data_IF_888484200220
#
_entry.id   IF_888484200220
#
_cell.length_a   1.000
_cell.length_b   1.000
_cell.length_c   1.000
_cell.angle_alpha   90.00
_cell.angle_beta   90.00
_cell.angle_gamma   90.00
#
_symmetry.space_group_name_H-M   'P 1'
#
loop_
_entity.id
_entity.type
_entity.pdbx_description
1 polymer ?
#
# COMPACT_ATOMS: atom_id res chain seq x y z
N UNK A 1 -18.30 -11.19 -12.61
CA UNK A 1 -18.49 -9.93 -12.19
C UNK A 1 -18.30 -8.74 -13.16
N UNK A 2 -19.20 -7.70 -13.20
CA UNK A 2 -19.37 -6.71 -14.40
C UNK A 2 -18.90 -5.63 -13.76
N UNK A 3 -17.97 -5.07 -14.92
CA UNK A 3 -17.10 -3.70 -14.17
C UNK A 3 -17.60 -2.85 -15.70
N UNK A 4 -18.19 -1.69 -14.99
CA UNK A 4 -18.48 -0.28 -15.48
C UNK A 4 -17.47 0.73 -15.28
N UNK A 5 -17.13 1.53 -16.03
CA UNK A 5 -16.27 3.20 -15.96
C UNK A 5 -16.82 3.96 -16.76
N UNK A 6 -16.81 5.09 -15.80
CA UNK A 6 -17.02 6.51 -16.37
C UNK A 6 -16.32 7.48 -16.13
N UNK A 7 -15.57 8.20 -17.13
CA UNK A 7 -14.87 9.66 -16.90
C UNK A 7 -15.87 10.58 -17.09
N UNK A 8 -15.35 11.20 -16.38
CA UNK A 8 -16.17 12.99 -15.72
C UNK A 8 -15.57 14.47 -16.57
N UNK A 9 -15.98 15.09 -16.94
CA UNK A 9 -15.57 16.30 -18.12
C UNK A 9 -14.41 16.26 -17.04
N UNK A 10 -14.50 16.91 -15.42
CA UNK A 10 -13.48 17.17 -14.72
C UNK A 10 -11.82 15.80 -14.35
N UNK A 11 -12.15 15.00 -15.27
CA UNK A 11 -11.01 14.31 -15.51
C UNK A 11 -11.22 12.91 -14.07
N UNK A 12 -12.18 13.30 -13.17
CA UNK A 12 -12.57 12.14 -12.50
C UNK A 12 -13.24 11.10 -12.58
N UNK A 13 -12.21 9.76 -12.35
CA UNK A 13 -12.76 8.02 -13.02
C UNK A 13 -13.71 7.47 -12.02
N UNK A 14 -15.24 7.37 -12.33
CA UNK A 14 -15.70 6.73 -11.40
C UNK A 14 -16.02 5.29 -11.86
N UNK A 15 -15.71 4.09 -11.36
CA UNK A 15 -15.14 2.50 -11.21
C UNK A 15 -16.70 1.69 -10.74
N UNK A 16 -17.35 0.95 -11.22
CA UNK A 16 -18.38 0.21 -10.70
C UNK A 16 -18.15 -1.16 -10.67
N UNK A 17 -18.26 -2.19 -9.70
CA UNK A 17 -17.74 -3.58 -9.83
C UNK A 17 -19.23 -4.06 -9.10
N UNK A 18 -20.13 -4.91 -9.90
CA UNK A 18 -21.75 -5.49 -9.69
C UNK A 18 -21.31 -7.25 -9.13
N UNK A 19 -21.75 -7.01 -7.52
CA UNK A 19 -21.64 -8.47 -7.29
C UNK A 19 -22.65 -8.39 -6.17
N UNK A 20 -22.70 -9.72 -6.08
CA UNK A 20 -24.11 -9.97 -5.03
C UNK A 20 -23.97 -10.24 -3.66
N UNK A 21 -23.72 -9.30 -3.38
CA UNK A 21 -23.43 -8.95 -1.51
C UNK A 21 -24.63 -7.83 -1.06
N UNK A 22 -24.88 -8.33 0.22
CA UNK A 22 -26.29 -7.47 0.68
C UNK A 22 -24.98 -6.13 1.27
N UNK A 23 -23.97 -6.02 1.49
CA UNK A 23 -22.71 -5.12 1.87
C UNK A 23 -21.89 -4.37 0.57
N UNK A 24 -22.24 -3.06 0.66
CA UNK A 24 -21.49 -2.54 -0.56
C UNK A 24 -20.08 -1.35 0.09
N UNK A 25 -19.20 -1.39 -0.81
CA UNK A 25 -18.05 -0.62 -0.29
C UNK A 25 -17.89 0.11 -1.17
N UNK A 26 -17.78 2.00 -1.11
CA UNK A 26 -17.14 3.16 -1.94
C UNK A 26 -16.09 3.58 -1.48
N UNK A 27 -15.32 4.39 -2.25
CA UNK A 27 -14.47 5.33 -1.88
C UNK A 27 -13.92 6.08 -2.76
N UNK A 28 -13.17 7.14 -2.59
CA UNK A 28 -11.80 7.63 -3.43
C UNK A 28 -10.31 6.94 -3.33
N UNK A 29 -9.74 6.48 -4.06
CA UNK A 29 -8.37 6.33 -4.20
C UNK A 29 -7.86 7.37 -5.08
N UNK A 30 -6.70 8.01 -4.40
CA UNK A 30 -6.45 9.38 -5.30
C UNK A 30 -5.01 9.45 -5.03
N UNK A 31 -4.32 9.65 -6.25
CA UNK A 31 -2.78 9.48 -6.32
C UNK A 31 -2.02 10.56 -5.92
N UNK A 32 -1.95 10.25 -4.53
CA UNK A 32 -0.99 11.25 -3.53
C UNK A 32 -0.99 10.49 -2.47
N UNK A 33 0.97 9.92 -1.84
CA UNK A 33 1.00 9.73 -0.60
C UNK A 33 2.34 10.51 -0.36
N UNK A 34 2.84 9.77 0.53
CA UNK A 34 3.97 10.61 1.42
C UNK A 34 5.30 10.99 -0.19
N UNK A 35 5.37 10.29 -0.93
CA UNK A 35 5.93 10.50 -2.27
C UNK A 35 5.72 11.48 -2.76
N UNK A 36 5.00 12.49 -2.59
CA UNK A 36 4.49 13.16 -3.32
C UNK A 36 5.04 14.68 -2.13
N UNK A 37 5.26 14.01 -1.17
CA UNK A 37 5.27 15.04 -0.30
C UNK A 37 6.84 16.16 -0.79
N UNK A 38 7.14 17.61 -0.46
CA UNK A 38 8.24 18.18 -0.10
C UNK A 38 8.78 17.93 0.72
N UNK A 39 10.34 18.10 0.92
CA UNK A 39 11.12 17.57 1.99
C UNK A 39 11.14 17.99 3.30
N UNK A 40 10.29 19.55 3.17
CA UNK A 40 10.20 19.96 4.20
C UNK A 40 8.46 20.07 5.22
N UNK A 41 7.47 18.89 4.16
CA UNK A 41 6.42 18.65 4.66
C UNK A 41 6.11 17.32 4.56
N UNK A 42 7.27 16.55 5.08
CA UNK A 42 7.47 14.96 5.11
C UNK A 42 6.17 14.71 6.55
N UNK A 43 5.41 13.91 6.39
CA UNK A 43 3.97 13.62 7.18
C UNK A 43 2.57 13.89 6.68
N UNK A 44 2.53 15.47 5.75
CA UNK A 44 1.75 15.94 5.28
C UNK A 44 0.79 15.30 5.25
N UNK A 45 0.92 14.46 4.22
CA UNK A 45 -0.37 13.36 3.41
C UNK A 45 -1.02 12.53 4.35
N UNK A 46 -0.47 12.06 5.55
CA UNK A 46 -0.35 11.28 6.52
C UNK A 46 -1.75 12.53 7.92
N UNK A 47 -1.06 13.61 7.77
CA UNK A 47 -1.62 14.28 8.51
C UNK A 47 -2.86 15.14 8.14
N UNK A 48 -2.88 15.25 6.50
CA UNK A 48 -4.41 15.70 6.29
C UNK A 48 -5.30 14.58 6.51
N UNK A 49 -5.00 13.21 6.14
CA UNK A 49 -6.00 11.92 6.14
C UNK A 49 -6.62 12.37 7.56
N UNK A 50 -5.69 12.66 8.35
CA UNK A 50 -6.57 12.35 9.94
C UNK A 50 -7.52 13.85 9.86
N UNK A 51 -6.96 14.76 9.62
CA UNK A 51 -7.63 16.40 9.12
C UNK A 51 -9.14 16.19 8.39
N UNK A 52 -8.96 14.78 7.39
CA UNK A 52 -10.23 15.03 7.06
C UNK A 52 -11.65 14.69 7.90
N UNK A 53 -11.59 13.77 9.02
CA UNK A 53 -12.71 13.33 9.65
C UNK A 53 -12.95 14.30 10.72
N UNK A 54 -12.09 15.59 10.67
CA UNK A 54 -12.11 16.24 11.86
C UNK A 54 -13.46 17.91 11.46
N UNK A 55 -13.66 17.93 10.21
CA UNK A 55 -14.76 18.78 9.78
C UNK A 55 -15.04 19.26 8.17
N UNK A 56 -16.05 19.42 8.26
CA UNK A 56 -16.08 19.66 6.47
C UNK A 56 -17.06 21.34 6.66
N UNK A 57 -17.26 21.97 5.19
CA UNK A 57 -17.87 23.17 5.59
C UNK A 57 -19.54 22.74 6.10
N UNK A 58 -19.88 21.38 5.75
CA UNK A 58 -21.33 21.35 6.43
C UNK A 58 -21.17 20.38 7.71
N UNK A 59 -20.22 19.28 8.22
CA UNK A 59 -20.22 18.41 9.01
C UNK A 59 -19.09 19.03 10.44
N UNK A 60 -19.23 19.20 11.35
CA UNK A 60 -18.53 18.62 12.70
C UNK A 60 -18.02 17.66 12.74
N UNK A 61 -16.77 17.10 13.25
CA UNK A 61 -15.80 15.74 13.09
C UNK A 61 -16.98 14.88 13.92
N UNK A 62 -18.18 15.19 15.35
CA UNK A 62 -19.21 14.08 15.80
C UNK A 62 -20.06 13.87 14.89
N UNK A 63 -20.50 14.81 13.59
CA UNK A 63 -21.41 14.25 12.52
C UNK A 63 -20.46 13.73 11.76
N UNK A 64 -19.69 13.68 11.38
CA UNK A 64 -18.88 13.28 10.64
C UNK A 64 -18.59 11.24 10.79
N UNK A 65 -17.75 11.34 12.38
CA UNK A 65 -17.74 10.12 13.18
C UNK A 65 -19.59 8.93 12.81
N UNK A 66 -20.00 9.95 13.60
CA UNK A 66 -21.35 8.55 13.61
C UNK A 66 -22.18 8.98 12.06
N UNK A 67 -22.00 9.35 11.31
CA UNK A 67 -22.62 9.10 9.95
C UNK A 67 -22.68 8.25 9.35
N UNK A 68 -21.74 6.76 9.29
CA UNK A 68 -21.94 5.45 9.39
C UNK A 68 -22.20 4.49 10.16
N UNK A 69 -21.74 5.07 11.69
CA UNK A 69 -21.47 4.27 12.81
C UNK A 69 -23.11 4.21 13.44
N UNK A 70 -24.06 5.43 13.22
CA UNK A 70 -25.09 5.28 13.81
C UNK A 70 -26.00 3.81 12.43
N UNK A 71 -25.42 3.56 11.57
CA UNK A 71 -26.35 2.75 10.11
C UNK A 71 -25.63 1.21 10.75
N UNK A 72 -24.30 1.22 11.19
CA UNK A 72 -23.65 0.06 11.26
C UNK A 72 -22.85 -0.48 10.85
N UNK A 73 -22.33 1.07 9.62
CA UNK A 73 -21.52 1.02 8.40
C UNK A 73 -19.93 1.83 8.97
N UNK A 74 -18.62 1.42 8.05
CA UNK A 74 -17.16 1.55 8.77
C UNK A 74 -17.12 2.65 7.79
N UNK A 75 -16.27 3.72 7.98
CA UNK A 75 -16.08 4.73 7.45
C UNK A 75 -14.09 4.34 7.81
N UNK A 76 -13.23 4.41 6.57
CA UNK A 76 -11.88 4.49 7.00
C UNK A 76 -10.79 4.63 5.94
N UNK A 77 -9.84 5.09 6.50
CA UNK A 77 -8.81 5.78 5.33
C UNK A 77 -7.76 5.19 5.42
N UNK A 78 -6.97 5.40 4.86
CA UNK A 78 -5.05 5.13 4.80
C UNK A 78 -4.31 5.51 3.91
N UNK A 79 -3.27 5.97 4.30
CA UNK A 79 -1.99 6.87 3.31
C UNK A 79 -0.94 5.85 3.12
N UNK A 80 -0.51 5.79 2.03
CA UNK A 80 0.80 4.44 1.54
C UNK A 80 1.79 5.96 0.98
N UNK A 81 2.85 5.35 0.18
CA UNK A 81 3.97 6.02 -0.48
C UNK A 81 3.19 7.16 -1.70
N UNK A 82 2.08 6.03 -2.05
CA UNK A 82 1.57 6.35 -3.81
C UNK A 82 0.18 7.02 -3.75
N UNK A 83 -0.43 6.62 -2.83
CA UNK A 83 -1.85 6.51 -2.65
C UNK A 83 -2.19 7.18 -1.06
N UNK A 84 -3.34 7.98 -1.15
CA UNK A 84 -4.43 7.71 -0.09
C UNK A 84 -5.70 7.05 -0.57
N UNK A 85 -5.96 6.42 0.01
CA UNK A 85 -7.67 5.97 0.04
C UNK A 85 -8.75 6.23 1.48
N UNK A 86 -9.83 6.35 0.83
CA UNK A 86 -10.96 7.14 1.95
C UNK A 86 -11.97 6.40 1.29
N UNK A 87 -12.51 5.66 2.23
CA UNK A 87 -13.47 4.79 1.90
C UNK A 87 -14.35 4.32 2.83
N UNK A 88 -15.82 3.83 2.82
CA UNK A 88 -16.45 3.28 3.71
C UNK A 88 -17.44 2.13 3.55
N UNK A 89 -17.74 1.04 4.19
CA UNK A 89 -18.08 -0.31 4.25
C UNK A 89 -19.65 -0.57 4.78
N UNK A 90 -20.86 -0.89 4.16
CA UNK A 90 -21.98 -0.11 4.33
C UNK A 90 -22.96 -1.05 3.99
N UNK A 91 -24.54 -1.14 4.74
CA UNK A 91 -24.96 -1.88 4.03
C UNK A 91 -25.78 -1.61 2.63
N UNK A 92 -26.45 -2.32 1.64
CA UNK A 92 -26.58 -1.21 0.76
C UNK A 92 -27.81 -0.12 0.32
N UNK A 93 -28.58 -0.11 1.74
CA UNK A 93 -29.69 0.66 1.65
C UNK A 93 -29.03 2.18 2.01
N UNK A 94 -28.28 2.34 2.09
CA UNK A 94 -27.38 3.50 2.54
C UNK A 94 -25.96 3.93 1.49
N UNK A 95 -26.22 4.07 0.68
CA UNK A 95 -25.15 3.76 -1.05
C UNK A 95 -25.22 5.47 -0.53
N UNK A 96 -26.31 6.05 -0.77
CA UNK A 96 -26.63 7.62 -0.82
C UNK A 96 -26.16 8.31 0.45
N UNK A 97 -26.00 8.05 1.42
CA UNK A 97 -25.61 8.17 2.35
C UNK A 97 -23.82 8.32 2.82
N UNK A 98 -23.27 7.18 2.03
CA UNK A 98 -21.49 6.98 2.06
C UNK A 98 -21.37 7.80 0.38
N UNK A 99 -21.36 7.77 -0.26
CA UNK A 99 -21.93 8.92 -1.23
C UNK A 99 -21.27 10.05 -0.83
N UNK A 100 -22.85 10.37 -0.23
CA UNK A 100 -22.27 12.49 0.27
C UNK A 100 -21.46 12.48 1.68
N UNK A 101 -20.99 11.35 2.16
CA UNK A 101 -20.40 11.77 2.92
C UNK A 101 -18.81 11.77 2.41
N UNK A 102 -18.25 10.91 1.72
CA UNK A 102 -17.05 10.52 1.11
C UNK A 102 -17.04 12.01 0.63
N UNK A 103 -18.03 12.07 -0.59
CA UNK A 103 -17.25 13.73 -1.22
C UNK A 103 -17.32 15.17 -0.34
N UNK A 104 -17.76 14.72 0.37
CA UNK A 104 -18.12 15.73 1.34
C UNK A 104 -16.49 16.07 2.21
N UNK A 105 -15.93 14.79 2.42
CA UNK A 105 -15.09 14.85 3.29
C UNK A 105 -13.86 15.01 2.38
N UNK A 106 -13.42 14.56 0.96
CA UNK A 106 -12.58 14.90 0.11
C UNK A 106 -12.65 16.44 -0.57
N UNK A 107 -13.89 17.12 -1.03
CA UNK A 107 -13.86 18.17 -1.92
C UNK A 107 -14.21 19.49 -0.62
N UNK A 108 -14.83 19.42 0.57
CA UNK A 108 -15.34 20.03 1.79
C UNK A 108 -14.52 20.15 2.85
N UNK A 109 -13.50 19.29 3.29
CA UNK A 109 -12.98 19.44 4.18
C UNK A 109 -11.87 20.80 4.62
N UNK A 110 -12.04 21.13 5.70
CA UNK A 110 -11.84 22.80 6.48
C UNK A 110 -10.65 22.97 7.01
N UNK A 111 -9.96 21.59 7.32
CA UNK A 111 -8.99 21.56 8.30
C UNK A 111 -9.00 22.74 9.53
N UNK A 112 -10.00 22.63 10.21
CA UNK A 112 -9.73 23.80 11.52
C UNK A 112 -8.80 23.67 12.33
N UNK A 113 -8.17 24.53 12.56
CA UNK A 113 -6.73 25.06 13.35
C UNK A 113 -7.06 24.34 14.88
N UNK A 114 -8.02 24.22 15.70
CA UNK A 114 -7.94 23.38 16.71
C UNK A 114 -8.02 22.16 16.43
N UNK A 115 -8.53 21.47 15.63
CA UNK A 115 -7.84 20.26 15.49
C UNK A 115 -6.76 19.40 15.20
N UNK A 116 -6.31 20.77 14.31
CA UNK A 116 -4.77 20.07 13.97
C UNK A 116 -3.52 20.10 15.00
N UNK A 117 -3.99 21.24 15.99
CA UNK A 117 -2.92 21.29 17.26
C UNK A 117 -3.27 19.83 18.15
N UNK A 118 -4.33 19.55 17.83
CA UNK A 118 -5.06 17.75 18.98
C UNK A 118 -4.12 16.90 18.12
N UNK A 119 -4.96 16.61 16.95
CA UNK A 119 -4.18 15.60 15.98
C UNK A 119 -2.43 15.73 15.85
N UNK A 120 -1.87 16.74 15.77
CA UNK A 120 -0.35 16.72 15.83
C UNK A 120 0.04 16.03 17.03
N UNK A 121 -0.69 16.53 18.21
CA UNK A 121 -0.38 15.37 19.08
C UNK A 121 -0.61 13.82 19.23
N UNK A 122 -1.49 13.54 18.61
CA UNK A 122 -2.00 12.27 18.02
C UNK A 122 -0.94 11.48 17.18
N UNK A 123 -0.41 12.26 16.23
CA UNK A 123 0.29 11.92 15.32
C UNK A 123 1.91 11.04 16.28
N UNK A 124 2.17 12.55 16.63
CA UNK A 124 4.01 12.56 17.52
C UNK A 124 3.61 11.26 18.93
N UNK A 125 1.77 11.03 19.18
CA UNK A 125 2.36 9.62 19.96
C UNK A 125 2.58 8.55 19.15
N UNK A 126 1.63 8.23 17.74
CA UNK A 126 2.17 7.52 17.07
C UNK A 126 3.25 7.04 16.72
N UNK A 127 4.07 7.83 16.04
CA UNK A 127 5.47 8.00 15.96
C UNK A 127 6.26 7.53 16.90
N UNK A 128 6.11 7.92 18.48
CA UNK A 128 6.38 7.60 19.49
C UNK A 128 6.93 5.98 19.32
N UNK A 129 5.09 5.39 19.53
CA UNK A 129 4.74 3.85 19.21
C UNK A 129 5.61 3.32 18.56
N UNK A 130 5.71 3.80 17.11
CA UNK A 130 6.29 3.39 16.37
C UNK A 130 8.19 2.96 16.77
N UNK A 131 8.79 4.13 17.13
CA UNK A 131 9.67 4.36 17.57
C UNK A 131 10.05 3.04 18.66
N UNK A 132 8.93 2.82 19.68
CA UNK A 132 9.35 1.49 20.40
C UNK A 132 9.09 0.28 20.14
N UNK A 133 8.42 -0.29 18.70
CA UNK A 133 8.73 -1.18 18.28
C UNK A 133 9.55 -1.75 17.02
N UNK A 134 11.01 -2.18 17.77
CA UNK A 134 11.93 -2.46 16.86
C UNK A 134 11.26 -3.06 15.53
N UNK A 135 10.22 -4.31 15.48
CA UNK A 135 10.00 -4.89 14.43
C UNK A 135 9.21 -3.87 13.59
N UNK A 136 8.72 -2.89 13.60
CA UNK A 136 7.97 -2.25 13.00
C UNK A 136 8.87 -0.71 12.48
N UNK A 137 9.55 -0.31 13.02
CA UNK A 137 10.77 0.85 12.53
C UNK A 137 11.51 0.35 11.62
N UNK A 138 12.02 -0.82 11.64
CA UNK A 138 13.03 -1.55 10.65
C UNK A 138 12.58 -1.75 9.50
N UNK A 139 11.48 -1.41 9.13
CA UNK A 139 10.75 -1.42 7.79
C UNK A 139 11.12 0.37 7.41
N UNK A 140 10.72 0.91 8.05
CA UNK A 140 10.53 2.57 7.53
C UNK A 140 12.41 3.20 7.61
N UNK A 141 13.08 2.22 8.65
CA UNK A 141 14.71 2.97 8.46
C UNK A 141 15.39 2.13 7.41
N UNK A 142 14.87 1.29 6.94
CA UNK A 142 15.02 0.12 5.87
C UNK A 142 15.09 1.05 4.29
N UNK A 143 13.63 1.39 4.18
CA UNK A 143 13.35 1.77 3.21
C UNK A 143 13.89 3.15 2.88
N UNK A 144 13.99 4.07 3.89
CA UNK A 144 15.38 5.40 4.12
C UNK A 144 16.13 4.41 3.68
N UNK A 145 16.81 4.04 3.99
CA UNK A 145 18.47 3.63 3.70
C UNK A 145 18.81 3.17 2.40
N UNK A 146 17.71 2.57 1.61
CA UNK A 146 17.51 1.85 0.13
C UNK A 146 17.31 2.98 -0.77
N UNK A 147 16.32 3.97 -0.21
CA UNK A 147 15.75 5.26 -1.14
C UNK A 147 16.57 6.32 -0.90
N UNK A 148 17.75 6.32 -0.05
CA UNK A 148 18.54 7.28 0.28
C UNK A 148 18.06 8.85 -0.37
N UNK A 149 17.60 9.87 -0.19
CA UNK A 149 17.65 11.13 -0.88
C UNK A 149 16.63 11.27 -2.05
N UNK A 150 15.87 10.08 -1.52
CA UNK A 150 14.74 10.29 -2.61
C UNK A 150 13.52 10.04 -1.66
N UNK A 151 12.27 10.69 -1.92
CA UNK A 151 10.96 11.13 -1.44
C UNK A 151 10.27 9.46 -0.82
N UNK A 152 10.59 8.39 -1.33
CA UNK A 152 10.36 7.24 -1.06
C UNK A 152 10.86 6.85 -0.10
N UNK A 153 12.00 6.90 0.11
CA UNK A 153 12.40 6.79 1.78
C UNK A 153 11.66 7.69 2.67
N UNK A 154 10.89 8.61 2.73
CA UNK A 154 10.26 9.25 3.59
C UNK A 154 9.21 8.83 4.62
N UNK A 155 9.47 8.50 6.14
CA UNK A 155 8.34 7.62 6.96
C UNK A 155 7.08 8.33 6.40
N UNK A 156 6.13 7.40 6.73
CA UNK A 156 4.48 8.08 6.16
C UNK A 156 4.01 9.00 7.12
N UNK A 157 4.34 8.41 8.70
CA UNK A 157 4.18 9.86 9.51
C UNK A 157 4.70 10.63 9.41
N UNK A 158 5.88 11.26 8.66
CA UNK A 158 6.68 12.20 9.16
C UNK A 158 7.79 12.02 10.01
N UNK A 159 8.52 12.80 11.01
CA UNK A 159 9.59 13.33 11.80
C UNK A 159 8.24 14.26 13.13
N UNK A 160 9.12 14.14 14.25
CA UNK A 160 8.60 15.03 15.00
C UNK A 160 9.16 16.25 14.62
N UNK A 161 10.19 16.46 13.78
CA UNK A 161 10.51 18.08 13.51
C UNK A 161 9.49 18.54 12.72
N UNK A 162 9.49 17.57 11.59
CA UNK A 162 8.58 17.83 10.24
C UNK A 162 6.94 18.15 10.90
N UNK A 163 6.10 17.73 11.61
CA UNK A 163 5.30 17.75 11.94
C UNK A 163 4.67 18.75 12.81
N UNK A 164 5.96 19.52 13.70
CA UNK A 164 5.55 20.70 14.46
C UNK A 164 5.88 22.65 13.60
N UNK A 165 6.55 21.89 12.44
CA UNK A 165 6.07 23.31 11.19
C UNK A 165 4.89 23.25 10.23
N UNK A 166 4.27 21.61 10.44
CA UNK A 166 2.89 21.63 9.44
C UNK A 166 2.20 22.65 10.18
N UNK A 167 0.98 23.68 9.21
CA UNK A 167 0.19 24.86 9.95
C UNK A 167 -1.41 23.53 9.03
N UNK A 168 -2.27 24.78 9.28
CA UNK A 168 -3.62 24.48 8.75
C UNK A 168 -3.32 25.39 7.43
N UNK A 169 -2.67 26.17 7.01
CA UNK A 169 -2.64 26.63 5.75
C UNK A 169 -1.37 25.62 4.70
N UNK A 170 -0.35 24.80 5.10
CA UNK A 170 -0.01 24.06 4.43
C UNK A 170 -1.03 23.08 4.28
N UNK A 171 -1.61 22.06 4.94
CA UNK A 171 -2.73 21.00 5.05
C UNK A 171 -3.73 21.56 3.64
N UNK A 172 -4.45 22.77 4.05
CA UNK A 172 -5.10 22.77 2.76
C UNK A 172 -4.11 23.52 1.75
N UNK A 173 -3.13 23.88 1.73
CA UNK A 173 -2.67 24.27 0.09
C UNK A 173 -2.16 22.42 -0.54
N UNK A 174 -2.53 21.32 0.23
CA UNK A 174 -1.31 20.47 0.33
C UNK A 174 -2.73 19.60 -0.41
N UNK A 175 -4.33 19.84 -0.04
CA UNK A 175 -5.78 19.39 -0.23
C UNK A 175 -5.74 20.09 -1.99
N UNK A 176 -5.85 21.59 -1.67
CA UNK A 176 -5.49 22.17 -3.42
C UNK A 176 -5.14 21.33 -4.15
N UNK A 177 -4.14 21.23 -4.06
CA UNK A 177 -2.49 20.78 -4.67
C UNK A 177 -2.63 19.55 -5.60
N UNK A 178 -3.23 18.50 -4.43
CA UNK A 178 -3.00 17.33 -4.74
C UNK A 178 -4.49 16.70 -4.97
N UNK A 179 -5.78 16.95 -4.23
CA UNK A 179 -7.02 16.71 -3.91
C UNK A 179 -7.50 17.33 -5.54
N UNK A 180 -6.94 16.24 -6.74
CA UNK A 180 -7.80 17.12 -8.19
C UNK A 180 -8.38 15.97 -8.77
N UNK A 181 -9.42 15.69 -9.67
CA UNK A 181 -10.56 15.09 -9.78
C UNK A 181 -9.21 13.98 -11.24
N UNK A 182 -8.67 14.70 -11.81
CA UNK A 182 -7.82 13.75 -12.88
C UNK A 182 -6.42 12.71 -12.34
N UNK A 183 -6.37 12.95 -11.05
CA UNK A 183 -5.71 11.92 -9.98
C UNK A 183 -6.59 11.22 -9.50
N UNK A 184 -7.57 11.26 -9.42
CA UNK A 184 -8.73 10.04 -8.98
C UNK A 184 -9.48 9.06 -9.34
N UNK A 185 -9.83 8.50 -8.79
CA UNK A 185 -10.91 6.92 -9.21
C UNK A 185 -11.78 7.32 -7.63
N UNK A 186 -12.92 7.01 -7.87
CA UNK A 186 -14.09 7.07 -6.96
C UNK A 186 -14.82 5.03 -7.67
N UNK A 187 -14.74 4.24 -6.55
CA UNK A 187 -14.41 3.22 -6.85
C UNK A 187 -16.17 2.67 -6.00
N UNK A 188 -16.89 2.19 -6.44
CA UNK A 188 -17.95 1.26 -5.91
C UNK A 188 -18.34 -0.06 -6.40
N UNK A 189 -18.20 -0.92 -5.22
CA UNK A 189 -18.26 -2.26 -5.31
C UNK A 189 -20.13 -2.80 -4.03
N UNK A 190 -21.09 -3.18 -5.32
CA UNK A 190 -21.51 -3.76 -4.35
C UNK A 190 -23.23 -4.38 -5.54
N UNK A 191 -24.24 -4.53 -4.98
CA UNK A 191 -25.51 -5.03 -5.60
C UNK A 191 -26.36 -4.18 -6.55
N UNK A 192 -26.14 -2.67 -6.25
CA UNK A 192 -26.87 -1.60 -6.86
C UNK A 192 -26.33 -1.31 -7.75
N UNK A 193 -27.28 -1.53 -9.36
CA UNK A 193 -26.83 -1.35 -10.53
C UNK A 193 -26.09 0.16 -11.18
N UNK A 194 -25.12 0.02 -11.98
CA UNK A 194 -24.22 1.15 -12.32
C UNK A 194 -25.33 2.18 -13.14
N UNK A 195 -26.10 2.10 -13.41
CA UNK A 195 -26.92 3.40 -13.77
C UNK A 195 -27.53 4.07 -12.43
N UNK A 196 -28.00 3.34 -11.82
CA UNK A 196 -28.02 4.00 -10.17
C UNK A 196 -27.74 4.45 -9.13
N UNK A 197 -26.35 3.67 -9.15
CA UNK A 197 -24.80 4.47 -8.47
C UNK A 197 -24.36 6.00 -9.17
N UNK A 198 -24.62 5.35 -10.58
CA UNK A 198 -24.20 6.53 -11.33
C UNK A 198 -25.05 7.74 -11.58
N UNK A 199 -26.28 7.64 -11.28
CA UNK A 199 -27.35 8.87 -11.52
C UNK A 199 -27.18 9.42 -9.99
N UNK A 200 -26.72 8.55 -8.73
CA UNK A 200 -26.22 9.20 -7.48
C UNK A 200 -25.40 10.12 -7.30
N UNK A 201 -24.15 9.41 -7.85
CA UNK A 201 -22.75 10.33 -7.85
C UNK A 201 -23.34 11.34 -9.17
N UNK A 202 -23.62 11.82 -10.35
CA UNK A 202 -23.63 12.69 -10.53
C UNK A 202 -24.49 13.72 -9.87
N UNK A 203 -25.58 13.15 -9.23
CA UNK A 203 -26.51 13.97 -8.48
C UNK A 203 -25.75 14.72 -7.42
N UNK A 204 -24.80 14.17 -6.43
CA UNK A 204 -24.63 14.45 -5.55
C UNK A 204 -23.08 15.50 -6.17
N UNK A 205 -21.81 15.04 -6.70
CA UNK A 205 -20.95 15.49 -7.18
C UNK A 205 -21.46 16.95 -7.80
N UNK A 206 -22.86 17.07 -8.81
CA UNK A 206 -22.61 18.03 -9.33
C UNK A 206 -23.48 19.54 -8.32
N UNK A 207 -23.51 19.50 -7.11
CA UNK A 207 -24.04 20.16 -6.09
C UNK A 207 -22.41 20.80 -5.18
N UNK A 208 -21.27 20.08 -5.54
CA UNK A 208 -19.72 20.45 -4.85
C UNK A 208 -19.30 21.26 -5.54
N UNK A 209 -18.04 22.28 -5.72
CA UNK A 209 -17.35 22.99 -6.67
C UNK A 209 -16.22 22.12 -6.37
N UNK A 210 -16.18 21.08 -7.46
CA UNK A 210 -15.10 20.43 -7.52
C UNK A 210 -13.95 21.00 -8.73
N UNK A 211 -12.33 21.17 -8.08
CA UNK A 211 -11.95 21.92 -8.77
C UNK A 211 -11.69 21.34 -10.37
N UNK A 212 -11.65 22.30 -11.13
CA UNK A 212 -11.48 21.93 -12.83
C UNK A 212 -9.78 22.04 -12.92
N UNK A 213 -9.07 22.07 -11.90
CA UNK A 213 -7.95 22.66 -12.62
C UNK A 213 -7.08 21.48 -13.49
N UNK A 214 -6.67 21.75 -13.70
CA UNK A 214 -5.41 20.90 -14.99
C UNK A 214 -3.96 21.32 -14.29
N UNK A 215 -3.89 21.14 -13.10
CA UNK A 215 -2.67 20.99 -12.12
C UNK A 215 -1.80 20.35 -13.37
N UNK A 216 -0.95 20.79 -13.83
CA UNK A 216 0.15 20.15 -14.65
C UNK A 216 0.85 19.01 -13.53
N UNK A 217 0.16 18.12 -14.05
CA UNK A 217 0.44 16.87 -13.23
C UNK A 217 2.61 16.64 -13.43
N UNK A 218 2.88 17.28 -12.19
CA UNK A 218 4.52 16.97 -11.94
C UNK A 218 4.88 15.49 -11.99
N UNK A 219 5.22 15.12 -13.00
CA UNK A 219 5.97 13.37 -13.37
C UNK A 219 6.74 13.19 -11.72
N UNK A 220 6.15 12.33 -11.01
CA UNK A 220 7.26 11.61 -10.05
C UNK A 220 8.73 11.35 -10.55
N UNK A 221 9.74 11.49 -10.07
CA UNK A 221 10.83 11.06 -10.14
C UNK A 221 11.25 9.69 -9.67
N UNK A 222 11.76 8.82 -10.56
CA UNK A 222 12.10 7.40 -10.35
C UNK A 222 13.71 7.53 -9.32
N UNK A 223 13.74 6.32 -8.94
CA UNK A 223 14.83 6.94 -7.84
C UNK A 223 15.99 6.44 -8.74
N UNK A 224 17.04 7.17 -8.76
CA UNK A 224 18.12 6.73 -10.35
C UNK A 224 19.38 6.10 -9.39
N UNK A 225 19.44 6.03 -8.25
CA UNK A 225 20.74 5.45 -7.98
C UNK A 225 20.65 4.67 -6.51
N UNK A 226 21.26 3.63 -6.83
CA UNK A 226 20.80 2.30 -5.62
C UNK A 226 22.85 1.78 -5.54
N UNK A 227 22.85 2.11 -4.41
CA UNK A 227 24.26 1.30 -3.72
C UNK A 227 23.85 0.45 -2.78
N UNK A 228 24.43 -0.63 -2.93
CA UNK A 228 23.89 -1.94 -1.41
C UNK A 228 24.49 -1.74 -0.29
N UNK A 229 24.30 -1.29 0.85
CA UNK A 229 24.75 -0.50 2.20
C UNK A 229 24.38 -1.89 3.20
N UNK A 230 25.06 -1.78 4.59
CA UNK A 230 24.78 -2.46 5.29
C UNK A 230 25.04 -1.44 6.40
N UNK A 231 23.84 -1.86 7.15
CA UNK A 231 23.86 -0.94 8.52
C UNK A 231 23.84 -1.92 9.88
N UNK A 232 24.11 -1.51 10.71
CA UNK A 232 23.98 -2.31 11.92
C UNK A 232 23.51 -0.86 13.52
N UNK A 233 22.33 -1.29 13.81
CA UNK A 233 22.10 -0.14 15.12
C UNK A 233 21.83 -0.56 16.32
N UNK A 234 22.35 -0.09 17.01
CA UNK A 234 22.38 -0.86 18.71
C UNK A 234 21.02 -0.11 19.44
N UNK A 235 20.51 -1.33 20.04
CA UNK A 235 18.98 -0.78 20.51
C UNK A 235 19.02 -1.73 21.64
N UNK A 236 18.18 -1.02 22.52
CA UNK A 236 17.28 -1.96 23.69
C UNK A 236 16.36 -2.85 23.67
N UNK A 237 16.89 -4.35 22.81
CA UNK A 237 15.94 -4.78 22.06
C UNK A 237 16.15 -6.57 22.87
N UNK A 238 15.25 -7.63 23.32
CA UNK A 238 15.62 -8.85 23.34
C UNK A 238 16.11 -9.96 22.15
N UNK A 239 15.44 -9.20 20.99
CA UNK A 239 15.73 -9.63 19.38
C UNK A 239 16.16 -9.20 19.13
N UNK A 240 17.45 -9.50 18.09
CA UNK A 240 18.03 -8.88 16.63
C UNK A 240 16.89 -9.01 15.90
N UNK A 241 16.65 -7.91 14.92
CA UNK A 241 15.44 -7.77 14.12
C UNK A 241 16.36 -7.39 12.81
N UNK A 242 15.95 -8.05 11.42
CA UNK A 242 16.93 -8.26 10.52
C UNK A 242 16.11 -8.22 9.02
N UNK A 243 16.32 -7.14 8.54
CA UNK A 243 16.00 -7.46 7.04
C UNK A 243 17.31 -6.81 6.25
N UNK A 244 16.99 -7.46 5.22
CA UNK A 244 17.60 -7.39 3.67
C UNK A 244 16.85 -7.33 2.54
N UNK A 245 17.40 -6.72 1.93
CA UNK A 245 16.23 -6.48 0.46
C UNK A 245 17.10 -5.23 -0.21
N UNK A 246 16.49 -5.53 -1.66
CA UNK A 246 16.90 -4.10 -2.81
C UNK A 246 15.78 -3.65 -3.31
N UNK A 247 16.37 -2.83 -3.82
CA UNK A 247 15.00 -2.01 -5.25
C UNK A 247 14.52 -2.89 -6.01
N UNK A 248 12.87 -3.52 -6.44
CA UNK A 248 12.78 -4.66 -7.15
C UNK A 248 11.70 -3.78 -8.83
N UNK A 249 11.07 -4.50 -8.64
CA UNK A 249 10.38 -4.02 -10.61
C UNK A 249 8.76 -3.26 -10.04
N UNK A 250 8.55 -2.55 -11.06
CA UNK A 250 7.26 -1.77 -11.12
C UNK A 250 6.25 -2.13 -11.29
N UNK A 251 5.36 -1.79 -11.11
CA UNK A 251 3.63 -2.22 -11.10
C UNK A 251 3.51 -2.34 -13.02
N UNK A 252 4.44 -1.84 -13.45
CA UNK A 252 4.37 -1.86 -14.84
C UNK A 252 5.32 -2.75 -15.58
N UNK A 253 6.25 -3.44 -14.54
CA UNK A 253 7.86 -4.72 -15.31
C UNK A 253 7.38 -5.48 -15.42
N UNK A 254 7.03 -6.49 -16.52
CA UNK A 254 6.40 -7.69 -17.05
C UNK A 254 7.26 -8.50 -16.23
N UNK A 255 8.35 -8.65 -15.97
CA UNK A 255 8.95 -9.54 -14.74
C UNK A 255 8.58 -9.23 -13.48
N UNK A 256 8.02 -8.48 -12.78
CA UNK A 256 7.11 -8.39 -11.78
C UNK A 256 6.63 -9.93 -11.25
N UNK A 257 5.58 -10.46 -12.30
CA UNK A 257 4.54 -11.40 -12.23
C UNK A 257 5.77 -12.70 -11.56
N UNK A 258 6.48 -12.98 -12.63
CA UNK A 258 7.93 -14.08 -12.31
C UNK A 258 8.62 -13.46 -10.72
N UNK A 259 8.82 -12.75 -10.99
CA UNK A 259 9.13 -11.95 -9.29
C UNK A 259 8.13 -12.62 -7.75
N UNK A 260 7.08 -11.99 -8.25
CA UNK A 260 5.97 -12.60 -6.77
C UNK A 260 5.48 -13.96 -7.39
N UNK A 261 5.77 -14.63 -8.08
CA UNK A 261 5.93 -15.94 -8.16
C UNK A 261 7.11 -16.74 -7.09
N UNK A 262 8.38 -16.28 -7.29
CA UNK A 262 9.39 -16.81 -6.91
C UNK A 262 9.06 -16.38 -5.19
N UNK A 263 9.03 -15.03 -4.74
CA UNK A 263 8.80 -14.31 -3.28
C UNK A 263 7.89 -14.80 -2.33
N UNK A 264 6.86 -15.34 -3.25
CA UNK A 264 5.93 -16.01 -2.40
C UNK A 264 6.61 -17.57 -2.03
N UNK A 265 6.96 -18.24 -3.13
CA UNK A 265 7.85 -19.40 -2.82
C UNK A 265 8.76 -19.36 -1.76
N UNK A 266 9.78 -18.41 -1.99
CA UNK A 266 11.00 -17.84 -0.68
C UNK A 266 10.42 -17.74 0.29
N UNK A 267 9.69 -16.98 0.27
CA UNK A 267 8.95 -16.58 2.36
C UNK A 267 8.10 -15.86 2.10
N UNK A 268 6.90 -16.15 1.12
CA UNK A 268 5.27 -15.71 1.19
C UNK A 268 4.68 -16.62 2.67
N UNK A 269 3.41 -15.98 2.77
CA UNK A 269 2.80 -16.29 3.99
C UNK A 269 2.43 -17.95 4.29
N UNK A 270 2.95 -18.83 3.63
CA UNK A 270 2.39 -20.24 3.73
C UNK A 270 4.04 -20.61 4.89
N UNK A 271 3.42 -22.00 5.62
CA UNK A 271 4.37 -22.55 6.35
C UNK A 271 5.85 -23.15 5.69
N UNK A 272 4.91 -23.29 4.05
CA UNK A 272 6.06 -24.59 3.40
C UNK A 272 6.79 -23.45 2.60
N UNK A 273 7.11 -22.30 2.83
CA UNK A 273 7.78 -21.40 2.47
C UNK A 273 9.28 -21.45 2.69
N UNK A 274 9.99 -21.37 1.35
CA UNK A 274 11.63 -22.38 2.19
C UNK A 274 12.26 -21.81 3.10
N UNK A 275 12.03 -20.33 2.80
CA UNK A 275 12.96 -19.67 4.49
C UNK A 275 12.31 -20.02 5.65
N UNK A 276 10.55 -20.26 5.84
CA UNK A 276 10.13 -21.01 7.14
C UNK A 276 10.17 -21.93 7.21
N UNK A 277 10.31 -23.09 6.41
CA UNK A 277 10.85 -24.36 6.69
C UNK A 277 12.63 -24.42 7.07
N UNK A 278 13.29 -23.78 6.22
CA UNK A 278 14.54 -23.83 6.39
C UNK A 278 14.80 -23.37 8.00
N UNK A 279 14.80 -21.78 8.38
CA UNK A 279 15.09 -21.53 9.32
C UNK A 279 14.30 -21.63 10.93
N UNK A 280 12.48 -21.64 10.77
CA UNK A 280 11.52 -22.09 11.59
C UNK A 280 11.11 -23.14 11.62
N UNK A 281 11.17 -24.45 10.81
CA UNK A 281 10.15 -25.38 10.67
C UNK A 281 10.94 -26.47 11.02
N UNK A 282 12.41 -26.17 10.55
CA UNK A 282 13.81 -27.57 10.89
C UNK A 282 14.59 -26.99 11.87
N UNK A 283 14.59 -25.62 12.61
CA UNK A 283 15.30 -25.66 13.45
C UNK A 283 15.37 -24.75 14.41
N UNK A 284 13.99 -23.89 14.48
CA UNK A 284 13.40 -23.02 15.40
C UNK A 284 14.26 -22.20 15.76
N UNK A 285 15.02 -21.21 14.82
CA UNK A 285 15.87 -20.46 14.83
C UNK A 285 15.07 -18.72 14.92
N UNK A 286 13.84 -18.91 14.29
CA UNK A 286 13.27 -17.56 14.17
C UNK A 286 11.71 -18.01 14.58
N UNK A 287 10.98 -16.94 15.19
CA UNK A 287 10.01 -17.24 15.22
C UNK A 287 8.56 -16.67 14.05
N UNK A 288 9.43 -15.46 13.40
CA UNK A 288 8.79 -15.13 12.46
C UNK A 288 9.61 -14.76 10.71
N UNK A 289 9.41 -14.77 10.02
CA UNK A 289 10.45 -15.02 8.98
C UNK A 289 9.44 -14.75 8.12
N UNK A 290 10.00 -13.94 6.58
CA UNK A 290 8.98 -13.32 5.54
C UNK A 290 9.78 -12.69 4.85
N UNK A 291 9.10 -12.86 3.21
CA UNK A 291 9.99 -12.03 2.32
C UNK A 291 8.28 -11.22 1.51
N UNK A 292 8.95 -10.14 1.38
CA UNK A 292 7.94 -9.11 0.76
C UNK A 292 8.42 -8.80 -0.46
N UNK A 293 7.26 -8.70 -1.61
CA UNK A 293 7.57 -7.57 -2.87
C UNK A 293 6.52 -6.48 -2.81
N UNK A 294 6.95 -5.37 -2.23
CA UNK A 294 5.81 -4.20 -2.66
C UNK A 294 6.07 -3.46 -4.13
N UNK A 295 5.65 -3.74 -4.96
CA UNK A 295 5.58 -2.92 -6.69
C UNK A 295 5.00 -0.89 -6.35
N UNK A 296 6.29 -0.29 -6.49
CA UNK A 296 5.40 1.22 -6.76
C UNK A 296 5.35 1.50 -8.44
N UNK A 297 4.90 2.55 -8.53
CA UNK A 297 4.60 2.85 -10.16
C UNK A 297 6.31 3.04 -11.14
N UNK A 298 6.97 3.25 -10.29
CA UNK A 298 8.22 3.21 -11.25
C UNK A 298 9.28 2.27 -10.88
N UNK A 299 9.19 1.55 -9.63
CA UNK A 299 9.69 0.96 -8.97
C UNK A 299 9.33 -0.13 -8.57
N UNK A 300 10.12 -0.98 -7.29
CA UNK A 300 9.41 -1.37 -5.77
C UNK A 300 10.64 -1.79 -5.27
N UNK A 301 9.93 -2.23 -4.14
CA UNK A 301 10.89 -2.78 -2.89
C UNK A 301 10.89 -4.43 -2.61
N UNK A 302 11.89 -4.95 -1.87
CA UNK A 302 11.95 -6.79 -2.00
C UNK A 302 12.84 -6.33 -0.64
N UNK A 303 11.86 -7.20 -0.10
CA UNK A 303 12.63 -7.36 1.70
C UNK A 303 12.69 -8.41 1.91
N UNK A 304 13.72 -9.25 2.67
CA UNK A 304 13.41 -9.95 3.49
C UNK A 304 13.37 -10.13 5.48
N UNK A 305 12.58 -10.39 6.30
CA UNK A 305 12.55 -9.65 7.59
C UNK A 305 12.55 -10.71 8.39
N UNK A 306 13.45 -11.06 9.31
CA UNK A 306 13.15 -12.12 10.02
C UNK A 306 13.79 -11.12 11.77
N UNK A 307 13.22 -11.97 12.96
CA UNK A 307 13.56 -12.14 14.29
C UNK A 307 14.06 -12.83 14.89
N UNK A 308 15.37 -12.83 15.48
CA UNK A 308 15.84 -13.71 16.03
C UNK A 308 16.68 -13.82 17.46
N UNK A 309 17.09 -14.68 18.14
CA UNK A 309 17.90 -14.55 19.37
C UNK A 309 19.57 -13.84 18.47
N UNK A 310 20.24 -13.33 19.70
CA UNK A 310 21.02 -12.74 18.40
C UNK A 310 22.32 -13.91 18.89
N UNK A 311 22.50 -14.74 19.26
CA UNK A 311 23.51 -15.23 18.91
C UNK A 311 23.22 -16.55 17.66
N UNK A 312 21.84 -16.56 17.15
CA UNK A 312 21.63 -17.54 16.23
C UNK A 312 21.69 -17.12 14.57
N UNK A 313 21.69 -15.21 14.62
CA UNK A 313 21.59 -14.33 13.67
C UNK A 313 22.49 -14.34 12.55
N UNK A 314 24.06 -15.04 12.70
CA UNK A 314 24.77 -15.70 11.69
C UNK A 314 24.33 -16.50 10.77
N UNK A 315 23.49 -17.84 11.82
CA UNK A 315 23.69 -18.71 11.35
C UNK A 315 22.12 -18.51 10.25
N UNK A 316 21.27 -17.78 10.93
CA UNK A 316 20.07 -17.69 9.94
C UNK A 316 20.40 -16.58 8.72
N UNK A 317 21.58 -16.14 8.45
CA UNK A 317 21.71 -14.80 7.71
C UNK A 317 22.61 -15.94 6.64
N UNK A 318 23.68 -16.85 7.08
CA UNK A 318 23.90 -18.22 6.35
C UNK A 318 23.02 -18.87 5.35
N UNK A 319 21.90 -19.40 6.37
CA UNK A 319 20.69 -20.44 5.82
C UNK A 319 20.00 -19.26 4.87
N UNK A 320 19.81 -18.32 5.16
CA UNK A 320 18.86 -17.32 3.98
C UNK A 320 20.10 -17.48 2.60
N UNK A 321 21.07 -17.01 2.56
CA UNK A 321 22.02 -17.23 1.57
C UNK A 321 22.23 -18.00 0.71
N UNK A 322 22.31 -19.65 1.76
CA UNK A 322 21.81 -20.73 0.73
C UNK A 322 21.01 -20.59 0.07
N UNK A 323 19.74 -20.87 0.81
CA UNK A 323 18.35 -20.88 -0.02
C UNK A 323 18.58 -19.80 -1.72
N UNK A 324 18.72 -18.30 -1.12
CA UNK A 324 18.97 -17.57 -2.35
C UNK A 324 19.81 -17.75 -3.99
N UNK A 325 21.13 -18.36 -3.42
CA UNK A 325 21.94 -18.94 -4.20
C UNK A 325 21.17 -20.09 -4.81
N UNK A 326 20.64 -21.31 -3.83
CA UNK A 326 19.99 -22.43 -4.34
C UNK A 326 19.02 -21.34 -5.48
N UNK A 327 18.43 -20.68 -5.37
CA UNK A 327 17.14 -20.32 -6.55
C UNK A 327 17.89 -19.77 -7.52
N UNK A 328 19.39 -19.10 -7.87
CA UNK A 328 19.98 -18.46 -8.35
C UNK A 328 21.05 -19.47 -9.18
N UNK A 329 20.83 -20.47 -9.45
CA UNK A 329 21.67 -21.65 -9.27
C UNK A 329 20.98 -22.57 -10.18
N UNK A 330 19.84 -23.00 -9.34
CA UNK A 330 19.18 -24.14 -9.92
C UNK A 330 17.98 -23.99 -10.33
N UNK A 331 17.42 -24.28 -11.73
CA UNK A 331 15.77 -24.20 -12.18
C UNK A 331 15.30 -24.92 -11.02
N UNK A 332 13.65 -24.41 -11.27
CA UNK A 332 12.59 -25.54 -10.63
C UNK A 332 12.86 -26.31 -11.20
N UNK A 333 12.40 -27.58 -10.78
CA UNK A 333 11.75 -28.13 -11.74
C UNK A 333 10.08 -28.72 -11.98
N UNK A 334 10.06 -29.36 -13.26
CA UNK A 334 8.44 -29.01 -14.01
C UNK A 334 7.27 -29.19 -12.67
N UNK A 335 7.63 -29.84 -11.84
CA UNK A 335 6.59 -30.96 -10.72
C UNK A 335 6.81 -29.55 -9.28
N UNK A 336 7.77 -29.08 -9.59
CA UNK A 336 7.97 -27.58 -8.40
C UNK A 336 7.02 -26.50 -8.52
N UNK A 337 7.73 -26.29 -10.07
CA UNK A 337 7.12 -24.92 -10.52
C UNK A 337 5.65 -25.20 -10.47
N UNK A 338 4.99 -26.10 -10.97
CA UNK A 338 3.17 -26.70 -10.84
C UNK A 338 2.93 -26.16 -9.58
N UNK A 339 3.49 -27.58 -8.62
CA UNK A 339 3.29 -26.72 -7.44
C UNK A 339 3.10 -25.36 -6.93
N UNK A 340 3.95 -24.55 -7.07
CA UNK A 340 3.67 -22.83 -6.49
C UNK A 340 3.18 -22.22 -7.25
N UNK A 341 2.71 -22.69 -8.16
CA UNK A 341 1.90 -21.73 -9.13
C UNK A 341 0.52 -22.13 -8.78
N UNK A 342 -0.06 -23.30 -8.73
CA UNK A 342 -0.98 -23.97 -7.75
C UNK A 342 -1.32 -23.27 -6.54
N UNK A 343 -0.53 -23.18 -5.69
CA UNK A 343 -0.52 -22.72 -4.65
C UNK A 343 -0.74 -21.06 -4.70
N UNK A 344 0.03 -20.17 -5.36
CA UNK A 344 0.24 -18.84 -5.46
C UNK A 344 -1.51 -18.59 -6.15
N UNK A 345 -1.86 -19.46 -7.43
CA UNK A 345 -3.12 -19.35 -7.81
C UNK A 345 -4.39 -19.59 -6.63
N UNK A 346 -4.04 -20.50 -5.74
CA UNK A 346 -5.45 -20.80 -4.88
C UNK A 346 -5.45 -19.64 -3.98
N UNK A 347 -3.78 -19.26 -3.35
CA UNK A 347 -4.01 -17.71 -2.61
C UNK A 347 -4.77 -16.56 -3.08
N UNK A 348 -4.46 -16.28 -4.44
CA UNK A 348 -5.01 -15.20 -5.18
C UNK A 348 -6.67 -15.49 -5.18
N UNK A 349 -7.25 -16.78 -5.42
CA UNK A 349 -8.76 -16.89 -5.64
C UNK A 349 -9.23 -16.31 -3.96
N UNK A 350 -8.58 -17.23 -3.49
CA UNK A 350 -9.03 -16.91 -1.85
C UNK A 350 -9.45 -15.27 -1.38
N UNK A 351 -8.09 -14.46 -1.59
CA UNK A 351 -8.01 -13.35 -1.09
C UNK A 351 -9.18 -12.57 -2.04
N UNK A 352 -9.33 -12.89 -3.48
CA UNK A 352 -10.20 -12.30 -3.95
C UNK A 352 -11.59 -12.15 -3.76
N UNK A 353 -11.91 -13.65 -2.46
CA UNK A 353 -13.57 -13.40 -2.44
C UNK A 353 -13.26 -12.44 -1.13
N UNK A 354 -12.67 -11.78 -0.32
CA UNK A 354 -12.85 -10.89 0.49
C UNK A 354 -12.95 -9.63 -0.42
N UNK A 355 -14.31 -8.92 -0.79
CA UNK A 355 -15.16 -7.91 -1.60
C UNK A 355 -14.04 -6.89 -1.12
N UNK A 356 -13.61 -6.33 0.34
CA UNK A 356 -12.92 -4.99 0.73
C UNK A 356 -12.00 -4.72 -0.43
N UNK A 357 -10.84 -6.18 0.07
CA UNK A 357 -9.72 -5.97 -0.57
C UNK A 357 -9.48 -6.15 -1.88
N UNK A 358 -10.70 -6.22 -2.78
CA UNK A 358 -11.04 -6.20 -4.34
C UNK A 358 -12.10 -5.12 -4.43
N UNK A 359 -12.17 -4.49 -3.28
CA UNK A 359 -12.91 -2.82 -4.05
C UNK A 359 -11.87 -1.58 -4.09
N UNK A 360 -10.88 -2.07 -3.38
CA UNK A 360 -9.77 -1.29 -2.62
C UNK A 360 -8.57 -1.33 -3.84
N UNK A 361 -8.62 -2.75 -4.63
CA UNK A 361 -7.60 -3.43 -5.49
C UNK A 361 -8.33 -2.67 -6.51
N UNK A 362 -9.20 -2.81 -6.76
CA UNK A 362 -10.08 -1.79 -8.64
C UNK A 362 -9.76 -0.77 -8.46
N UNK A 363 -9.93 -0.08 -7.22
CA UNK A 363 -9.16 1.89 -6.97
C UNK A 363 -8.17 1.71 -7.55
N UNK A 364 -7.33 1.87 -6.41
CA UNK A 364 -5.85 1.34 -7.71
C UNK A 364 -5.12 1.05 -8.48
N UNK A 365 -5.93 -0.22 -9.04
CA UNK A 365 -5.88 -0.63 -10.63
C UNK A 365 -6.15 0.18 -11.83
N UNK A 366 -7.55 0.59 -11.58
CA UNK A 366 -7.89 2.17 -12.40
C UNK A 366 -7.08 3.48 -12.55
N UNK A 367 -7.01 3.52 -10.84
CA UNK A 367 -6.13 4.50 -10.90
C UNK A 367 -4.53 4.64 -11.31
N UNK A 368 -3.83 3.78 -11.56
CA UNK A 368 -2.86 3.43 -11.90
C UNK A 368 -2.06 2.67 -13.71
N UNK A 369 -3.69 2.02 -13.41
CA UNK A 369 -3.66 1.66 -15.06
C UNK A 369 -4.76 1.75 -16.08
N UNK A 370 -5.56 2.24 -15.13
CA UNK A 370 -6.75 2.97 -16.22
C UNK A 370 -7.79 1.54 -16.34
N UNK A 371 -7.17 0.33 -15.86
CA UNK A 371 -7.88 -0.96 -15.66
C UNK A 371 -7.88 -2.13 -14.75
N UNK A 372 -8.73 -2.89 -14.57
CA UNK A 372 -8.70 -3.72 -13.93
C UNK A 372 -8.38 -5.58 -14.25
N UNK A 373 -7.40 -5.93 -13.92
CA UNK A 373 -7.13 -7.23 -14.53
C UNK A 373 -7.91 -8.34 -13.28
N UNK A 374 -8.90 -9.00 -14.35
CA UNK A 374 -9.83 -10.08 -13.28
C UNK A 374 -9.20 -11.23 -12.96
N UNK A 375 -9.80 -11.89 -11.76
CA UNK A 375 -9.18 -12.96 -11.06
C UNK A 375 -8.77 -14.41 -12.36
N UNK A 376 -9.05 -14.99 -13.44
CA UNK A 376 -9.24 -15.32 -14.45
C UNK A 376 -7.35 -15.15 -15.48
N UNK A 377 -7.76 -13.63 -15.59
CA UNK A 377 -6.41 -13.23 -16.20
C UNK A 377 -5.40 -13.35 -16.00
N UNK A 378 -5.39 -12.99 -14.16
CA UNK A 378 -4.11 -12.86 -13.13
C UNK A 378 -3.68 -14.42 -13.19
N UNK A 379 -4.46 -15.43 -12.86
CA UNK A 379 -4.05 -17.00 -12.86
C UNK A 379 -3.44 -17.36 -14.66
N UNK A 380 -4.61 -16.48 -15.24
CA UNK A 380 -3.74 -17.29 -17.04
C UNK A 380 -2.19 -16.16 -16.99
N UNK A 381 -1.88 -15.40 -16.17
CA UNK A 381 -0.43 -14.99 -16.90
C UNK A 381 0.68 -15.44 -16.11
N UNK A 382 -0.16 -16.12 -14.31
CA UNK A 382 0.96 -17.01 -13.92
C UNK A 382 1.52 -18.07 -13.73
N UNK A 383 0.11 -18.69 -15.32
CA UNK A 383 0.59 -20.04 -15.68
C UNK A 383 1.23 -20.26 -17.11
N UNK A 384 1.80 -18.68 -17.71
CA UNK A 384 2.68 -18.42 -18.28
C UNK A 384 3.93 -18.44 -17.76
N UNK A 385 4.33 -18.38 -16.75
CA UNK A 385 5.88 -18.13 -15.88
C UNK A 385 6.76 -19.43 -16.06
N UNK A 386 7.57 -19.42 -16.72
CA UNK A 386 8.52 -20.74 -17.05
C UNK A 386 9.33 -20.68 -15.69
N UNK A 387 10.21 -21.89 -15.44
CA UNK A 387 11.42 -22.02 -14.85
C UNK A 387 12.61 -20.83 -15.41
N UNK A 388 12.62 -20.51 -16.37
CA UNK A 388 13.68 -19.82 -16.52
C UNK A 388 13.92 -17.99 -15.98
N UNK A 389 12.16 -17.72 -16.40
CA UNK A 389 11.76 -17.06 -16.03
C UNK A 389 12.08 -16.44 -14.20
N UNK A 390 12.09 -17.30 -13.55
CA UNK A 390 11.94 -17.81 -11.86
C UNK A 390 13.45 -17.37 -11.85
N UNK A 391 14.57 -18.34 -13.03
CA UNK A 391 15.58 -18.18 -12.68
C UNK A 391 16.49 -16.66 -13.00
N UNK A 392 16.12 -16.00 -14.09
CA UNK A 392 16.26 -14.88 -14.45
C UNK A 392 15.91 -13.78 -13.66
N UNK A 393 15.08 -13.73 -13.18
CA UNK A 393 14.64 -12.71 -12.22
C UNK A 393 15.28 -12.39 -10.58
N UNK A 394 15.60 -14.03 -10.46
CA UNK A 394 16.34 -14.76 -9.28
C UNK A 394 18.21 -14.18 -9.37
N UNK A 395 18.13 -14.02 -10.51
CA UNK A 395 19.37 -13.65 -10.74
C UNK A 395 19.78 -12.30 -10.91
N UNK A 396 18.79 -11.71 -11.02
CA UNK A 396 18.84 -9.90 -11.05
C UNK A 396 18.60 -9.55 -9.87
N UNK A 397 17.47 -9.89 -8.78
CA UNK A 397 17.25 -9.58 -7.42
C UNK A 397 18.18 -9.80 -6.30
N UNK A 398 18.33 -11.21 -6.15
CA UNK A 398 17.97 -11.93 -5.24
C UNK A 398 20.29 -12.19 -5.01
N UNK A 399 20.95 -11.35 -5.59
CA UNK A 399 22.42 -11.38 -5.44
C UNK A 399 22.82 -10.86 -4.45
N UNK A 400 23.49 -11.61 -3.63
CA UNK A 400 24.14 -10.79 -2.36
C UNK A 400 24.38 -9.32 -2.19
N UNK A 401 24.82 -9.52 -3.01
CA UNK A 401 26.00 -7.98 -3.90
C UNK A 401 24.93 -6.76 -4.39
N UNK A 402 23.57 -6.99 -4.26
CA UNK A 402 22.86 -6.64 -4.65
C UNK A 402 21.68 -6.01 -3.30
N UNK A 403 21.93 -6.69 -2.16
CA UNK A 403 20.95 -6.77 -0.93
C UNK A 403 21.41 -5.64 0.04
N UNK A 404 20.62 -4.49 0.29
CA UNK A 404 21.28 -3.99 1.55
C UNK A 404 20.74 -4.52 2.85
N UNK A 405 21.27 -4.31 3.85
CA UNK A 405 21.26 -5.12 5.13
C UNK A 405 20.76 -3.96 6.34
N UNK A 406 19.79 -4.39 7.38
CA UNK A 406 19.41 -3.12 8.57
C UNK A 406 19.52 -4.32 9.23
N UNK A 407 20.00 -3.87 10.28
CA UNK A 407 20.20 -4.95 11.63
C UNK A 407 19.79 -4.02 12.95
N UNK A 408 18.90 -4.58 13.76
CA UNK A 408 18.59 -4.10 14.96
C UNK A 408 19.46 -4.63 16.20
N UNK A 409 19.76 -4.58 17.66
CA UNK A 409 20.33 -5.43 17.96
C UNK A 409 20.57 -5.08 19.35
#
# INVERSE_FOLDING_TARGET
MQLCSKIFSNGLCFVHAQVASPVSYCGFTIGVGTRDEADSEQGIAHFVEHLLFKGTAKRKAFHILNRMDNVGGELNAFTTKEETVIYSVFMNEHTVRAIDLLADLVFNSVVPENELLKERDVILDEIRSYQDSPSEQIFDDFENMIFKGHSLGHPILGTEASLQDLSAGNCRDFLKGHYIPGKMVFFYLGKTPFNMVLKTVERIFSKIEIPTSAASLTPRKAPVFYEATNEKNEMETYQSHVIMGCPAYSIFDPKRRAFHLLNNHLGGPCMNSLLNISLREKRGLVYNIESSFTPLTDTGVFSIYFGTDPKYMKQCLRLIKKELDRLRQQKLSKLKLHAIKKQLIGQISIASDNHENLALSIGKSYLHRGSFEGLEKRCAEIEKVTSSDLLEVANELLDENRLSSLIFV
#
